data_IF_347663859247
#
_entry.id   IF_347663859247
#
_cell.length_a   1.000
_cell.length_b   1.000
_cell.length_c   1.000
_cell.angle_alpha   90.00
_cell.angle_beta   90.00
_cell.angle_gamma   90.00
#
_symmetry.space_group_name_H-M   'P 1'
#
loop_
_entity.id
_entity.type
_entity.pdbx_description
1 polymer ?
#
# COMPACT_ATOMS: atom_id res chain seq x y z
N UNK A 1 -6.52 -6.95 31.73
CA UNK A 1 -7.75 -6.22 30.78
C UNK A 1 -8.32 -6.78 29.95
N UNK A 2 -10.04 -6.99 30.10
CA UNK A 2 -10.82 -7.36 29.43
C UNK A 2 -10.99 -6.66 28.72
N UNK A 3 -10.68 -7.29 27.30
CA UNK A 3 -10.57 -7.17 25.60
C UNK A 3 -12.19 -7.45 25.45
N UNK A 4 -13.01 -5.98 25.28
CA UNK A 4 -14.68 -6.00 25.19
C UNK A 4 -14.46 -7.69 23.61
N UNK A 5 -15.54 -8.13 24.53
CA UNK A 5 -15.58 -9.52 23.14
C UNK A 5 -15.87 -9.27 21.88
N UNK A 6 -16.10 -8.59 21.12
CA UNK A 6 -16.33 -8.39 20.22
C UNK A 6 -15.08 -7.46 19.33
N UNK A 7 -13.91 -7.08 20.16
CA UNK A 7 -12.63 -6.68 19.60
C UNK A 7 -11.92 -8.25 19.44
N UNK A 8 -11.85 -8.92 20.68
CA UNK A 8 -11.64 -10.19 20.83
C UNK A 8 -11.53 -11.05 19.22
N UNK A 9 -13.11 -11.59 19.30
CA UNK A 9 -13.64 -11.34 17.66
C UNK A 9 -13.04 -11.25 16.46
N UNK A 10 -13.07 -9.89 16.82
CA UNK A 10 -12.44 -9.39 15.33
C UNK A 10 -11.14 -9.47 15.30
N UNK A 11 -10.07 -9.56 16.18
CA UNK A 11 -8.38 -9.59 16.33
C UNK A 11 -8.03 -11.07 15.67
N UNK A 12 -8.94 -12.17 16.63
CA UNK A 12 -8.63 -13.24 16.23
C UNK A 12 -9.59 -13.58 15.02
N UNK A 13 -10.57 -13.41 14.09
CA UNK A 13 -10.50 -13.37 13.19
C UNK A 13 -9.90 -12.84 11.80
N UNK A 14 -9.30 -11.61 12.12
CA UNK A 14 -8.77 -11.04 11.09
C UNK A 14 -7.16 -11.67 11.02
N UNK A 15 -6.81 -12.40 12.64
CA UNK A 15 -5.09 -13.06 12.42
C UNK A 15 -5.58 -14.79 11.50
N UNK A 16 -6.90 -15.13 11.59
CA UNK A 16 -7.29 -16.18 10.96
C UNK A 16 -7.35 -15.76 9.32
N UNK A 17 -7.72 -14.81 8.75
CA UNK A 17 -7.59 -14.74 7.49
C UNK A 17 -6.39 -14.04 6.98
N UNK A 18 -5.20 -13.77 8.08
CA UNK A 18 -4.18 -13.39 7.62
C UNK A 18 -3.21 -15.06 7.28
N UNK A 19 -3.25 -15.70 8.38
CA UNK A 19 -3.24 -17.65 8.10
C UNK A 19 -3.54 -17.69 7.03
N UNK A 20 -4.80 -17.62 7.01
CA UNK A 20 -5.22 -18.59 5.50
C UNK A 20 -4.28 -17.61 4.53
N UNK A 21 -4.29 -16.51 4.57
CA UNK A 21 -3.32 -15.53 3.19
C UNK A 21 -2.09 -16.43 3.06
N UNK A 22 -1.41 -16.44 4.07
CA UNK A 22 -0.44 -17.03 4.34
C UNK A 22 -0.26 -18.08 3.69
N UNK A 23 -1.01 -18.78 4.20
CA UNK A 23 -1.57 -20.48 3.61
C UNK A 23 -1.48 -20.88 2.29
N UNK A 24 -2.51 -19.88 1.83
CA UNK A 24 -2.41 -20.09 0.60
C UNK A 24 -1.63 -19.16 -0.33
N UNK A 25 -0.76 -18.35 -0.27
CA UNK A 25 0.18 -17.48 -0.48
C UNK A 25 1.33 -19.00 -0.89
N UNK A 26 1.67 -19.35 0.46
CA UNK A 26 2.69 -20.62 0.62
C UNK A 26 2.39 -21.62 -0.65
N UNK A 27 1.63 -22.43 -0.14
CA UNK A 27 0.98 -23.43 -0.85
C UNK A 27 0.95 -23.07 -2.40
N UNK A 28 0.55 -21.95 -2.82
CA UNK A 28 0.59 -21.63 -4.31
C UNK A 28 1.76 -20.60 -4.72
N UNK A 29 2.78 -21.17 -4.20
CA UNK A 29 3.83 -19.95 -4.30
C UNK A 29 4.45 -19.61 -5.96
N UNK A 30 4.85 -21.14 -6.27
CA UNK A 30 5.24 -21.31 -7.64
C UNK A 30 3.93 -20.59 -9.09
N UNK A 31 2.80 -21.09 -8.97
CA UNK A 31 1.86 -20.36 -9.38
C UNK A 31 1.83 -18.92 -9.43
N UNK A 32 1.90 -18.27 -8.11
CA UNK A 32 1.76 -16.64 -8.06
C UNK A 32 3.50 -16.06 -8.54
N UNK A 33 3.97 -16.79 -8.37
CA UNK A 33 5.37 -16.21 -8.62
C UNK A 33 5.25 -16.28 -10.51
N UNK A 34 4.82 -17.37 -11.13
CA UNK A 34 5.15 -17.02 -12.45
C UNK A 34 3.71 -16.11 -13.22
N UNK A 35 2.80 -15.98 -12.05
CA UNK A 35 1.34 -15.04 -13.22
C UNK A 35 2.15 -13.50 -12.99
N UNK A 36 2.88 -13.79 -11.71
CA UNK A 36 3.05 -12.35 -11.29
C UNK A 36 5.03 -12.12 -11.56
N UNK A 37 5.12 -12.80 -12.62
CA UNK A 37 6.51 -12.49 -12.66
C UNK A 37 6.95 -11.39 -13.36
N UNK A 38 7.59 -10.76 -12.97
CA UNK A 38 8.50 -9.39 -12.92
C UNK A 38 7.64 -8.69 -12.31
N UNK A 39 6.70 -8.68 -11.56
CA UNK A 39 6.35 -7.10 -10.56
C UNK A 39 7.70 -6.76 -9.94
N UNK A 40 8.31 -7.56 -9.42
CA UNK A 40 9.46 -6.78 -8.66
C UNK A 40 10.18 -5.79 -9.81
N UNK A 41 10.88 -6.19 -10.62
CA UNK A 41 11.46 -5.43 -11.87
C UNK A 41 10.40 -4.39 -12.05
N UNK A 42 9.14 -4.25 -12.25
CA UNK A 42 7.79 -3.07 -12.30
C UNK A 42 7.79 -2.22 -11.20
N UNK A 43 7.95 -2.74 -10.19
CA UNK A 43 8.28 -1.56 -8.85
C UNK A 43 9.98 -1.35 -9.02
N UNK A 44 10.43 -1.62 -9.07
CA UNK A 44 12.10 -1.10 -9.60
C UNK A 44 12.48 -0.70 -10.45
N UNK A 45 11.66 -0.28 -10.85
CA UNK A 45 11.80 1.31 -12.09
C UNK A 45 12.14 2.72 -11.26
N UNK A 46 13.41 2.96 -12.00
CA UNK A 46 14.33 4.32 -11.34
C UNK A 46 13.38 5.16 -10.13
N UNK A 47 12.41 5.59 -11.30
CA UNK A 47 11.56 6.57 -10.69
C UNK A 47 10.56 5.93 -9.93
N UNK A 48 10.34 4.91 -9.43
CA UNK A 48 9.64 4.41 -8.36
C UNK A 48 9.72 4.32 -7.36
N UNK A 49 10.90 3.16 -7.21
CA UNK A 49 11.70 3.36 -6.26
C UNK A 49 12.18 4.55 -5.64
N UNK A 50 12.77 5.70 -6.50
CA UNK A 50 13.40 7.04 -5.68
C UNK A 50 12.21 7.75 -5.73
N UNK A 51 10.54 7.64 -5.90
CA UNK A 51 9.58 8.37 -5.33
C UNK A 51 9.41 7.56 -3.99
N UNK A 52 9.59 6.59 -4.05
CA UNK A 52 9.08 5.80 -2.51
C UNK A 52 10.24 6.10 -1.66
N UNK A 53 11.28 6.17 -2.10
CA UNK A 53 12.66 6.27 -1.21
C UNK A 53 12.62 7.62 -0.62
N UNK A 54 12.02 8.79 -1.24
CA UNK A 54 11.79 9.83 -0.99
C UNK A 54 10.07 10.11 -0.10
N UNK A 55 9.54 9.45 -0.57
CA UNK A 55 7.56 9.28 0.63
C UNK A 55 8.01 8.42 1.53
N UNK A 56 8.73 7.83 1.59
CA UNK A 56 9.50 6.73 3.12
C UNK A 56 10.34 7.99 3.81
N UNK A 57 11.24 8.55 3.18
CA UNK A 57 11.95 9.34 3.88
C UNK A 57 11.52 10.52 4.87
N UNK A 58 10.45 10.92 3.88
CA UNK A 58 9.49 12.15 4.37
C UNK A 58 8.87 11.53 5.80
N UNK A 59 8.01 10.31 5.53
CA UNK A 59 6.96 10.30 6.51
C UNK A 59 7.71 9.68 7.60
N UNK A 60 8.83 8.65 7.43
CA UNK A 60 9.62 8.48 8.24
C UNK A 60 9.69 9.75 9.28
N UNK A 61 10.44 10.65 8.79
CA UNK A 61 11.24 11.70 9.57
C UNK A 61 10.24 12.59 10.13
N UNK A 62 8.89 12.96 9.75
CA UNK A 62 8.07 13.84 10.10
C UNK A 62 6.97 13.19 11.21
N UNK A 63 6.94 11.80 10.69
CA UNK A 63 5.73 11.11 11.78
C UNK A 63 5.93 11.19 13.36
N UNK A 64 6.82 11.29 14.21
CA UNK A 64 7.57 11.50 15.37
C UNK A 64 7.32 13.27 15.28
N UNK A 65 7.31 14.02 14.99
CA UNK A 65 6.69 15.58 15.20
C UNK A 65 5.14 15.55 14.70
N UNK A 66 4.87 14.50 14.39
CA UNK A 66 2.59 15.11 14.47
C UNK A 66 2.30 15.07 15.76
N UNK A 67 2.56 15.33 17.04
CA UNK A 67 2.48 15.88 17.74
C UNK A 67 1.26 14.49 18.27
N UNK A 68 1.20 13.01 17.57
CA UNK A 68 0.19 11.72 17.90
C UNK A 68 1.61 11.13 18.47
N UNK A 69 1.24 10.56 19.69
CA UNK A 69 2.18 9.70 20.58
C UNK A 69 2.15 8.09 19.56
N UNK A 70 0.83 7.82 19.11
CA UNK A 70 1.03 6.57 18.07
C UNK A 70 1.95 6.37 16.97
N UNK A 71 2.13 7.26 16.32
CA UNK A 71 3.04 7.67 15.54
C UNK A 71 4.78 7.69 15.83
N UNK A 72 5.26 6.35 15.10
CA UNK A 72 6.62 6.46 15.37
C UNK A 72 7.96 6.30 14.25
N UNK A 73 8.92 6.00 14.25
CA UNK A 73 9.69 5.63 13.09
C UNK A 73 9.51 4.14 12.83
N UNK A 74 9.31 3.22 13.42
CA UNK A 74 9.13 2.36 12.89
C UNK A 74 7.83 1.61 12.93
N UNK A 75 6.73 2.59 12.72
CA UNK A 75 5.34 2.13 12.14
C UNK A 75 5.45 3.02 10.76
N UNK A 76 5.99 3.78 10.51
CA UNK A 76 5.92 4.81 9.41
C UNK A 76 6.94 4.23 8.51
N UNK A 77 8.20 3.35 8.91
CA UNK A 77 9.23 2.93 8.34
C UNK A 77 8.35 1.34 7.66
N UNK A 78 7.70 0.99 8.43
CA UNK A 78 6.82 -0.47 7.71
C UNK A 78 5.77 -0.48 6.62
N UNK A 79 4.72 0.30 7.37
CA UNK A 79 3.91 1.39 6.85
C UNK A 79 4.38 1.62 4.88
N UNK A 80 5.30 2.12 4.63
CA UNK A 80 6.02 3.26 3.53
C UNK A 80 6.44 1.77 3.00
N UNK A 81 7.19 1.05 3.38
CA UNK A 81 7.72 -0.37 2.91
C UNK A 81 6.71 -0.92 2.23
N UNK A 82 5.67 -1.69 3.15
CA UNK A 82 4.55 -2.33 3.14
C UNK A 82 3.61 -1.63 1.59
N UNK A 83 3.38 -0.63 2.12
CA UNK A 83 2.93 0.55 1.41
C UNK A 83 3.49 0.62 -0.35
N UNK A 84 4.55 0.50 -0.55
CA UNK A 84 5.54 0.23 -1.76
C UNK A 84 5.29 -1.12 -2.52
N UNK A 85 5.68 -2.42 -1.82
CA UNK A 85 5.74 -3.86 -1.87
C UNK A 85 4.31 -3.61 -2.45
N UNK A 86 3.34 -3.72 -2.00
CA UNK A 86 1.66 -3.81 -2.10
C UNK A 86 0.87 -3.33 -3.05
N UNK A 87 0.87 -1.89 -2.83
CA UNK A 87 -0.22 -0.99 -3.08
C UNK A 87 -0.04 -1.17 -4.81
N UNK A 88 0.88 -1.15 -5.71
CA UNK A 88 0.58 -1.24 -7.16
C UNK A 88 0.10 -2.36 -7.55
N UNK A 89 0.43 -3.64 -7.25
CA UNK A 89 -0.01 -4.93 -7.01
C UNK A 89 -1.56 -4.96 -6.90
N UNK A 90 -1.69 -4.67 -5.75
CA UNK A 90 -3.10 -4.90 -5.13
C UNK A 90 -4.25 -3.96 -5.70
N UNK A 91 -4.10 -2.73 -6.19
CA UNK A 91 -4.74 -1.93 -6.81
C UNK A 91 -4.88 -2.36 -8.52
N UNK A 92 -3.62 -3.03 -8.85
CA UNK A 92 -3.94 -3.59 -10.37
C UNK A 92 -5.01 -4.89 -10.24
N UNK A 93 -4.77 -6.03 -9.57
CA UNK A 93 -5.34 -6.65 -9.24
C UNK A 93 -6.99 -6.74 -8.90
N UNK A 94 -7.42 -5.42 -8.30
CA UNK A 94 -8.43 -5.30 -7.86
C UNK A 94 -9.02 -4.62 -9.02
N UNK A 95 -8.65 -4.26 -9.74
CA UNK A 95 -8.79 -3.01 -10.78
C UNK A 95 -9.29 -4.09 -12.29
N UNK A 96 -8.35 -5.28 -12.61
CA UNK A 96 -8.43 -6.70 -12.93
C UNK A 96 -9.78 -7.48 -12.76
N UNK A 97 -10.11 -7.49 -11.39
CA UNK A 97 -11.50 -8.20 -10.63
C UNK A 97 -11.85 -7.43 -10.93
N UNK A 98 -12.51 -5.65 -11.61
CA UNK A 98 -13.98 -5.39 -11.56
C UNK A 98 -13.91 -5.79 -13.38
N UNK A 99 -13.03 -6.41 -13.98
CA UNK A 99 -12.86 -6.32 -15.47
C UNK A 99 -13.30 -7.67 -15.66
N UNK A 100 -13.41 -8.63 -14.62
CA UNK A 100 -13.86 -10.68 -14.30
C UNK A 100 -12.43 -10.73 -15.55
N UNK A 101 -11.23 -10.51 -15.03
CA UNK A 101 -9.31 -10.64 -15.63
C UNK A 101 -8.67 -11.05 -14.39
N UNK A 102 -8.84 -11.50 -13.19
CA UNK A 102 -8.23 -11.54 -12.28
C UNK A 102 -9.09 -12.78 -11.56
N UNK A 103 -7.85 -13.26 -11.06
CA UNK A 103 -7.95 -15.15 -10.20
C UNK A 103 -8.38 -14.63 -9.19
N UNK A 104 -9.62 -15.11 -8.61
CA UNK A 104 -10.29 -15.14 -7.60
C UNK A 104 -9.24 -15.09 -5.96
N UNK A 105 -8.33 -15.93 -6.07
CA UNK A 105 -7.68 -16.14 -5.01
C UNK A 105 -6.70 -14.63 -5.26
N UNK A 106 -6.21 -14.23 -6.09
CA UNK A 106 -5.36 -13.23 -6.08
C UNK A 106 -5.85 -12.21 -5.57
N UNK A 107 -7.24 -11.57 -5.95
CA UNK A 107 -8.32 -10.84 -5.29
C UNK A 107 -8.44 -10.70 -4.18
N UNK A 108 -8.64 -12.26 -3.23
CA UNK A 108 -8.40 -12.48 -2.15
C UNK A 108 -7.39 -12.12 -0.80
N UNK A 109 -5.65 -12.27 -1.98
CA UNK A 109 -4.53 -11.92 -1.45
C UNK A 109 -4.63 -10.36 -1.56
N UNK A 110 -4.93 -9.46 -2.40
CA UNK A 110 -4.60 -8.18 -2.62
C UNK A 110 -5.68 -7.50 -1.92
N UNK A 111 -6.30 -7.69 -1.41
CA UNK A 111 -7.76 -7.07 -0.30
C UNK A 111 -6.64 -7.17 1.29
N UNK A 112 -6.61 -8.48 1.47
CA UNK A 112 -5.54 -9.18 2.81
C UNK A 112 -3.91 -7.87 2.79
N UNK A 113 -3.57 -8.24 1.82
CA UNK A 113 -2.27 -7.01 1.63
C UNK A 113 -2.82 -5.72 1.80
N UNK A 114 -3.35 -5.33 1.02
CA UNK A 114 -3.50 -3.88 1.45
C UNK A 114 -4.50 -3.44 2.58
N UNK A 115 -5.57 -4.42 3.09
CA UNK A 115 -5.96 -4.16 4.66
C UNK A 115 -4.65 -4.29 5.47
N UNK A 116 -3.89 -4.98 5.52
CA UNK A 116 -2.61 -5.36 6.21
C UNK A 116 -1.97 -4.19 5.94
N UNK A 117 -1.56 -3.99 5.19
CA UNK A 117 -0.73 -2.56 4.86
C UNK A 117 -1.11 -0.96 5.67
N UNK A 118 -2.41 -0.59 5.24
CA UNK A 118 -3.08 -0.13 5.38
C UNK A 118 -3.54 0.53 6.96
N UNK A 119 -3.33 -0.56 7.99
CA UNK A 119 -3.95 -0.79 9.09
C UNK A 119 -3.61 -1.50 10.03
N UNK A 120 -3.66 -2.81 9.50
CA UNK A 120 -3.53 -3.68 10.54
C UNK A 120 -1.95 -3.74 10.97
N UNK A 121 -0.64 -3.15 9.97
CA UNK A 121 0.36 -3.71 10.34
C UNK A 121 0.68 -2.20 11.54
N UNK A 122 0.13 -1.32 11.52
CA UNK A 122 -0.13 -0.41 12.42
C UNK A 122 -1.09 -0.65 13.61
N UNK A 123 -1.96 -0.88 13.75
CA UNK A 123 -3.10 -1.45 14.56
C UNK A 123 -2.31 -1.96 15.62
N UNK A 124 -1.76 -3.42 14.90
CA UNK A 124 -1.07 -4.36 15.84
C UNK A 124 0.22 -3.98 16.05
N UNK A 125 0.91 -3.23 15.66
CA UNK A 125 2.12 -3.34 16.20
C UNK A 125 2.16 -2.14 17.21
N UNK A 126 1.02 -1.60 17.29
CA UNK A 126 0.35 -0.45 18.43
C UNK A 126 0.10 -1.47 19.77
N UNK A 127 -0.73 -2.77 19.42
CA UNK A 127 -1.40 -3.57 20.74
C UNK A 127 0.12 -4.34 21.28
N UNK A 128 0.68 -4.42 20.01
CA UNK A 128 2.35 -5.40 20.84
C UNK A 128 2.85 -4.29 21.22
N UNK A 129 3.03 -2.99 21.00
CA UNK A 129 4.06 -2.01 21.65
C UNK A 129 3.52 -1.66 23.12
N UNK A 130 2.16 -1.43 23.30
CA UNK A 130 1.40 -0.26 24.28
C UNK A 130 0.64 -1.12 25.10
N UNK A 131 0.41 -2.54 24.37
CA UNK A 131 -1.03 -3.13 24.83
C UNK A 131 -2.46 -3.16 24.67
N UNK A 132 -3.16 -1.96 23.97
CA UNK A 132 -4.14 -1.52 23.70
C UNK A 132 -4.41 -1.28 22.09
N UNK A 133 -5.59 -1.34 21.51
CA UNK A 133 -5.91 -0.88 20.39
C UNK A 133 -6.29 0.56 20.06
N UNK A 134 -6.07 1.18 18.88
CA UNK A 134 -5.78 2.34 18.81
C UNK A 134 -7.31 2.81 18.57
N UNK A 135 -7.99 3.83 19.26
CA UNK A 135 -9.00 4.23 19.40
C UNK A 135 -9.50 4.70 17.85
N UNK A 136 -8.52 5.20 16.97
CA UNK A 136 -8.24 5.92 15.86
C UNK A 136 -8.02 5.04 15.07
N UNK A 137 -7.95 3.57 15.01
CA UNK A 137 -8.46 2.59 14.10
C UNK A 137 -8.75 3.15 12.67
N UNK A 138 -10.36 3.38 12.72
CA UNK A 138 -11.25 3.53 11.90
C UNK A 138 -10.64 4.52 10.59
N UNK A 139 -10.15 5.68 11.52
CA UNK A 139 -9.73 6.97 11.00
C UNK A 139 -8.69 6.87 10.23
N UNK A 140 -7.78 5.82 11.19
CA UNK A 140 -6.37 5.25 10.15
C UNK A 140 -7.07 4.48 8.86
N UNK A 141 -7.69 3.48 9.17
CA UNK A 141 -7.89 2.73 8.28
C UNK A 141 -8.50 3.31 6.74
N UNK A 142 -9.13 4.42 6.73
CA UNK A 142 -9.78 5.52 5.69
C UNK A 142 -8.85 6.03 4.89
N UNK A 143 -8.07 7.27 5.65
CA UNK A 143 -7.02 8.20 5.50
C UNK A 143 -5.95 6.96 4.95
N UNK A 144 -5.32 6.07 5.30
CA UNK A 144 -4.60 5.25 5.10
C UNK A 144 -4.60 4.21 3.60
N UNK A 145 -5.90 3.65 3.72
CA UNK A 145 -6.61 3.31 2.26
C UNK A 145 -7.09 4.30 1.40
N UNK A 146 -7.21 5.54 1.18
CA UNK A 146 -7.09 6.57 0.22
C UNK A 146 -5.51 6.45 -0.63
N UNK A 147 -4.03 6.82 0.77
CA UNK A 147 -3.04 6.81 0.29
C UNK A 147 -2.43 6.03 -0.03
N UNK A 148 -2.98 4.65 0.12
CA UNK A 148 -2.22 3.32 -0.40
C UNK A 148 -3.31 3.09 -1.88
N UNK A 149 -4.10 3.47 -2.37
CA UNK A 149 -4.93 3.46 -3.76
C UNK A 149 -4.38 4.66 -4.17
N UNK A 150 -4.01 5.67 -4.18
CA UNK A 150 -3.20 6.69 -4.41
C UNK A 150 -1.85 6.49 -5.21
N UNK A 151 -1.31 6.17 -3.67
CA UNK A 151 0.49 5.36 -4.25
C UNK A 151 -0.03 4.19 -5.13
N UNK A 152 -0.95 3.12 -5.22
CA UNK A 152 -0.80 1.80 -6.37
C UNK A 152 -1.40 2.90 -7.70
N UNK A 153 -2.25 3.96 -7.21
CA UNK A 153 -2.62 4.22 -9.04
C UNK A 153 -1.20 5.43 -9.60
N UNK A 154 -0.08 5.51 -9.22
CA UNK A 154 1.14 6.31 -9.01
C UNK A 154 1.80 5.66 -9.15
N UNK A 155 2.31 4.54 -9.03
CA UNK A 155 3.01 3.46 -9.46
C UNK A 155 2.53 2.65 -10.11
N UNK A 156 1.50 2.79 -10.76
CA UNK A 156 0.97 2.08 -12.17
C UNK A 156 1.04 2.83 -13.51
N UNK A 157 1.59 4.11 -13.04
CA UNK A 157 1.45 5.32 -14.30
C UNK A 157 2.53 4.75 -15.05
N UNK A 158 2.25 4.48 -16.40
CA UNK A 158 3.22 3.77 -17.97
C UNK A 158 3.50 4.83 -18.34
N UNK A 159 4.12 5.43 -19.49
CA UNK A 159 4.16 5.88 -20.75
C UNK A 159 4.60 4.81 -21.78
N UNK A 160 3.68 4.56 -23.21
CA UNK A 160 4.07 3.73 -24.16
C UNK A 160 4.21 5.00 -25.48
N UNK A 161 5.38 4.96 -26.21
CA UNK A 161 5.72 5.49 -27.27
C UNK A 161 4.13 5.77 -28.19
N UNK A 162 3.17 4.48 -28.75
CA UNK A 162 2.37 4.09 -29.08
C UNK A 162 0.83 4.82 -28.76
N UNK A 163 0.47 4.67 -27.00
CA UNK A 163 -0.44 4.86 -26.33
C UNK A 163 -0.35 6.12 -25.29
N UNK A 164 0.52 6.93 -25.40
CA UNK A 164 0.74 7.88 -23.97
C UNK A 164 0.79 7.26 -22.99
N UNK A 165 0.27 8.44 -22.27
CA UNK A 165 0.21 8.02 -20.48
C UNK A 165 -0.78 7.27 -20.33
N UNK A 166 -1.10 5.90 -19.23
CA UNK A 166 -2.22 4.75 -19.42
C UNK A 166 -1.47 4.18 -17.79
N UNK A 167 -2.42 3.75 -17.40
CA UNK A 167 -2.15 2.77 -16.14
C UNK A 167 -1.55 1.07 -16.79
N UNK A 168 -1.11 1.10 -15.81
CA UNK A 168 -0.16 -0.55 -16.32
C UNK A 168 -0.93 -1.76 -16.34
N UNK A 169 -1.97 -1.77 -15.40
CA UNK A 169 -2.71 -2.91 -15.56
C UNK A 169 -3.79 -3.11 -16.13
N UNK A 170 -4.26 -2.09 -17.51
CA UNK A 170 -4.43 -2.17 -18.43
C UNK A 170 -4.20 -2.45 -19.36
N UNK A 171 -2.83 -3.19 -19.53
CA UNK A 171 -2.18 -3.56 -20.53
C UNK A 171 -2.51 -5.60 -20.22
N UNK A 172 -2.93 -5.99 -21.03
CA UNK A 172 -2.95 -8.08 -20.89
C UNK A 172 -1.20 -8.20 -20.35
N UNK A 173 -0.10 -7.57 -20.32
CA UNK A 173 1.20 -7.70 -19.59
C UNK A 173 1.63 -6.85 -19.04
N UNK A 174 0.58 -6.63 -17.85
CA UNK A 174 1.01 -5.25 -17.19
C UNK A 174 2.28 -5.71 -16.60
N UNK A 175 2.70 -6.62 -15.94
CA UNK A 175 4.33 -6.66 -15.53
C UNK A 175 5.10 -6.40 -16.35
N UNK A 176 5.13 -6.42 -17.79
CA UNK A 176 6.18 -6.21 -18.43
C UNK A 176 6.36 -5.02 -19.39
N UNK A 177 5.73 -4.04 -18.56
CA UNK A 177 6.16 -2.42 -19.33
C UNK A 177 7.21 -1.78 -19.32
N UNK A 178 7.18 -1.49 -20.21
CA UNK A 178 8.94 -0.92 -20.59
C UNK A 178 9.13 0.09 -19.40
N UNK A 179 10.22 0.67 -18.91
CA UNK A 179 10.62 1.96 -18.38
C UNK A 179 10.19 2.99 -19.29
N UNK A 180 9.54 4.12 -18.31
CA UNK A 180 9.49 5.31 -19.16
C UNK A 180 9.71 6.32 -17.78
N UNK A 181 9.79 7.70 -18.72
CA UNK A 181 10.91 8.66 -18.04
C UNK A 181 10.06 9.13 -17.55
N UNK A 182 10.27 9.14 -15.83
CA UNK A 182 9.53 10.22 -15.30
C UNK A 182 8.71 11.47 -15.41
N UNK A 183 9.58 12.25 -16.27
CA UNK A 183 9.36 13.34 -17.18
C UNK A 183 8.00 13.20 -17.65
N UNK A 184 7.30 12.40 -18.17
CA UNK A 184 6.20 12.37 -19.04
C UNK A 184 4.97 11.92 -18.31
N UNK A 185 5.03 11.33 -16.90
CA UNK A 185 4.65 11.17 -15.82
C UNK A 185 4.13 11.87 -15.06
N UNK A 186 4.78 13.32 -14.86
CA UNK A 186 4.66 13.98 -14.26
C UNK A 186 3.21 14.79 -13.92
N UNK A 187 2.91 15.34 -14.99
CA UNK A 187 1.28 15.39 -14.91
C UNK A 187 0.50 15.16 -14.24
N UNK A 188 0.41 14.06 -14.18
CA UNK A 188 -1.00 12.60 -13.23
C UNK A 188 -0.33 11.91 -12.40
N UNK A 189 1.08 12.53 -11.83
CA UNK A 189 2.11 12.29 -10.69
C UNK A 189 1.22 13.08 -9.57
N UNK A 190 1.44 14.33 -10.20
CA UNK A 190 1.86 15.65 -9.48
C UNK A 190 0.43 15.45 -8.57
N UNK A 191 -1.03 15.73 -8.99
CA UNK A 191 -2.14 15.30 -7.98
C UNK A 191 -2.03 14.75 -6.50
N UNK A 192 -1.32 13.31 -7.12
CA UNK A 192 -0.88 11.87 -5.88
C UNK A 192 -0.28 12.72 -5.21
N UNK A 193 1.11 12.98 -5.48
CA UNK A 193 1.94 13.74 -4.94
C UNK A 193 1.77 14.69 -4.47
N UNK A 194 0.75 15.79 -4.56
CA UNK A 194 0.24 16.65 -3.70
C UNK A 194 -0.63 16.34 -2.98
N UNK A 195 -1.02 15.62 -3.24
CA UNK A 195 -2.25 14.98 -1.99
C UNK A 195 -1.32 14.47 -0.69
N UNK A 196 -0.56 13.55 -0.93
CA UNK A 196 0.36 12.73 -0.22
C UNK A 196 1.52 13.75 0.62
N UNK A 197 2.01 15.00 -0.32
CA UNK A 197 2.51 16.15 0.33
C UNK A 197 1.57 16.69 1.55
N UNK A 198 0.54 17.10 0.86
CA UNK A 198 -0.52 18.32 1.56
C UNK A 198 -0.74 17.46 2.93
N UNK A 199 -0.93 16.23 2.76
CA UNK A 199 -1.35 15.17 4.20
C UNK A 199 -0.10 15.04 4.94
N UNK A 200 1.30 15.14 4.56
CA UNK A 200 2.20 15.27 5.49
C UNK A 200 2.48 16.58 6.13
N UNK A 201 2.14 17.55 5.16
CA UNK A 201 2.54 18.97 5.60
C UNK A 201 1.55 20.03 6.41
N UNK A 202 0.38 18.89 6.53
CA UNK A 202 -0.55 19.28 7.80
C UNK A 202 0.13 19.70 9.16
N UNK A 203 0.74 18.28 8.94
CA UNK A 203 1.53 18.00 10.59
C UNK A 203 2.50 19.74 10.95
N UNK A 204 3.28 19.41 10.06
CA UNK A 204 4.17 20.20 10.55
C UNK A 204 3.52 22.02 10.92
N UNK A 205 2.47 22.41 9.69
CA UNK A 205 1.72 23.78 9.52
C UNK A 205 0.93 23.84 10.84
N UNK A 206 0.26 22.70 12.10
CA UNK A 206 -0.37 23.18 12.85
C UNK A 206 0.35 23.58 13.98
N UNK A 207 1.87 23.03 13.92
CA UNK A 207 2.34 22.92 15.33
C UNK A 207 3.74 24.05 15.26
N UNK A 208 3.61 24.96 14.36
CA UNK A 208 4.27 25.86 14.27
C UNK A 208 4.04 27.60 14.45
#
# INVERSE_FOLDING_TARGET
MQAHPILSIYLYGWLLVCALALILACSQRRALARRHAGYMRFILQRWKWLSAALATTSFVLIAPYTGDPTWDYADALFMSVLTFLSAPWAVGILWRACRRQAVAMDVFLAVVCWLFSASWSYDGYLVLRDGDYPETWLSNLYLSSLLYCSAGILWNLCHDAGRGLHFAFVRPDWLASPAAPFSRLLWLALPLMLLAGAMIAYFPLTYL
#
